data_IF_474923301614
#
_entry.id   IF_474923301614
#
_cell.length_a   1.000
_cell.length_b   1.000
_cell.length_c   1.000
_cell.angle_alpha   90.00
_cell.angle_beta   90.00
_cell.angle_gamma   90.00
#
_symmetry.space_group_name_H-M   'P 1'
#
loop_
_entity.id
_entity.type
_entity.pdbx_description
1 polymer ?
#
# COMPACT_ATOMS: atom_id res chain seq x y z
N UNK A 1 -9.01 -15.83 15.72
CA UNK A 1 -7.76 -16.23 15.92
C UNK A 1 -7.22 -16.44 14.65
N UNK A 2 -6.71 -15.22 13.78
CA UNK A 2 -5.76 -16.06 12.93
C UNK A 2 -4.55 -16.40 13.03
N UNK A 3 -4.53 -17.73 12.72
CA UNK A 3 -3.51 -18.47 12.51
C UNK A 3 -2.15 -18.07 11.03
N UNK A 4 -1.11 -17.46 11.76
CA UNK A 4 -0.57 -17.39 10.59
C UNK A 4 0.17 -18.34 9.75
N UNK A 5 -0.48 -18.75 8.70
CA UNK A 5 0.45 -19.36 7.79
C UNK A 5 1.82 -18.76 7.35
N UNK A 6 2.83 -19.59 8.20
CA UNK A 6 4.12 -19.44 7.41
C UNK A 6 4.24 -20.64 6.37
N UNK A 7 4.78 -20.08 5.13
CA UNK A 7 5.03 -20.92 4.50
C UNK A 7 6.02 -21.43 4.96
N UNK A 8 6.28 -22.68 4.80
CA UNK A 8 8.05 -23.70 5.35
C UNK A 8 8.95 -22.89 4.26
N UNK A 9 9.48 -21.73 4.63
CA UNK A 9 10.53 -21.58 4.04
C UNK A 9 11.38 -21.75 5.78
N UNK A 10 12.68 -22.16 6.02
CA UNK A 10 13.45 -22.17 6.93
C UNK A 10 13.83 -20.47 6.29
N UNK A 11 13.47 -19.52 6.96
CA UNK A 11 13.73 -18.19 7.59
C UNK A 11 14.85 -18.51 8.34
N UNK A 12 16.20 -19.21 8.20
CA UNK A 12 17.52 -18.30 8.54
C UNK A 12 17.70 -16.65 9.26
N UNK A 13 17.89 -16.87 10.30
CA UNK A 13 17.66 -15.64 11.05
C UNK A 13 18.39 -14.44 10.37
N UNK A 14 18.10 -13.90 9.61
CA UNK A 14 18.74 -12.88 8.88
C UNK A 14 19.22 -11.95 10.01
N UNK A 15 20.36 -11.54 10.07
CA UNK A 15 20.57 -10.38 11.02
C UNK A 15 19.84 -8.96 11.20
N UNK A 16 19.31 -8.94 12.11
CA UNK A 16 18.61 -7.57 12.19
C UNK A 16 19.88 -6.43 12.37
N UNK A 17 19.74 -5.28 12.13
CA UNK A 17 19.91 -4.09 12.67
C UNK A 17 20.04 -3.97 14.46
N UNK A 18 21.36 -3.63 14.67
CA UNK A 18 21.22 -3.71 16.65
C UNK A 18 20.12 -2.82 16.84
N UNK A 19 19.68 -1.67 15.94
CA UNK A 19 18.69 -0.93 16.64
C UNK A 19 17.39 -2.05 16.67
N UNK A 20 17.10 -3.37 16.25
CA UNK A 20 15.90 -4.13 16.03
C UNK A 20 16.26 -5.25 17.19
N UNK A 21 17.57 -5.19 17.86
CA UNK A 21 17.49 -6.09 19.20
C UNK A 21 17.25 -5.49 20.13
N UNK A 22 16.41 -4.29 20.49
CA UNK A 22 15.93 -3.98 21.51
C UNK A 22 14.26 -4.50 21.64
N UNK A 23 13.54 -5.34 22.75
CA UNK A 23 12.14 -5.48 23.16
C UNK A 23 11.61 -3.98 23.32
N UNK A 24 12.29 -2.50 23.47
CA UNK A 24 11.64 -1.40 23.90
C UNK A 24 11.87 -0.93 22.67
N UNK A 25 10.63 0.07 21.86
CA UNK A 25 11.03 1.15 21.05
C UNK A 25 10.29 2.55 21.75
N UNK A 26 10.52 3.63 21.41
CA UNK A 26 10.71 4.73 22.31
C UNK A 26 8.81 5.71 21.16
N UNK A 27 8.09 6.22 21.15
CA UNK A 27 7.29 6.70 21.03
C UNK A 27 6.99 8.20 21.45
N UNK A 28 6.46 8.88 20.15
CA UNK A 28 5.79 10.60 21.09
C UNK A 28 7.19 11.36 21.29
N UNK A 29 6.87 12.24 22.50
CA UNK A 29 8.07 12.60 23.56
C UNK A 29 8.80 11.91 24.73
N UNK A 30 9.36 10.68 23.54
CA UNK A 30 10.31 9.79 24.31
C UNK A 30 9.74 8.49 25.28
N UNK A 31 8.72 8.01 25.32
CA UNK A 31 7.83 7.24 26.34
C UNK A 31 8.51 6.06 25.28
N UNK A 32 8.71 5.22 26.49
CA UNK A 32 9.11 3.72 26.22
C UNK A 32 7.96 2.71 25.89
N UNK A 33 8.07 1.92 25.07
CA UNK A 33 6.66 1.28 24.73
C UNK A 33 7.72 -0.02 24.56
N UNK A 34 6.84 -1.14 24.45
CA UNK A 34 7.55 -3.14 24.00
C UNK A 34 7.40 -3.06 22.78
N UNK A 35 7.78 -3.54 21.72
CA UNK A 35 7.75 -3.79 20.47
C UNK A 35 6.45 -4.67 20.16
N UNK A 36 6.22 -5.50 20.89
CA UNK A 36 5.12 -6.47 20.84
C UNK A 36 3.36 -5.82 21.13
N UNK A 37 3.61 -4.25 21.16
CA UNK A 37 2.67 -3.24 21.72
C UNK A 37 2.68 -2.54 20.33
N UNK A 38 1.19 -2.01 20.44
CA UNK A 38 1.32 -0.62 19.27
C UNK A 38 -0.06 -0.03 20.14
N UNK A 39 0.00 1.67 19.89
CA UNK A 39 -1.11 2.47 19.88
C UNK A 39 -2.81 2.47 19.43
N UNK A 40 -3.37 2.14 20.01
CA UNK A 40 -5.02 2.16 19.20
C UNK A 40 -6.03 2.64 19.79
N UNK A 41 -7.08 3.62 18.82
CA UNK A 41 -7.97 4.24 19.72
C UNK A 41 -7.50 5.43 19.51
N UNK A 42 -7.67 6.50 18.14
CA UNK A 42 -7.53 7.18 18.41
C UNK A 42 -8.66 8.06 18.76
N UNK A 43 -8.65 9.05 20.29
CA UNK A 43 -9.14 9.77 20.97
C UNK A 43 -10.29 10.40 19.79
N UNK A 44 -11.44 10.49 20.68
CA UNK A 44 -12.60 11.50 19.98
C UNK A 44 -11.74 13.37 19.98
N UNK A 45 -12.20 13.74 18.49
CA UNK A 45 -11.62 15.26 18.08
C UNK A 45 -10.43 15.20 17.34
N UNK A 46 -9.52 14.15 17.48
CA UNK A 46 -8.04 14.11 16.98
C UNK A 46 -8.72 13.31 15.41
N UNK A 47 -7.73 14.02 14.45
CA UNK A 47 -7.46 13.43 13.36
C UNK A 47 -6.70 13.70 12.72
N UNK A 48 -5.60 12.73 12.03
CA UNK A 48 -4.55 13.15 11.40
C UNK A 48 -4.62 14.24 10.03
N UNK A 49 -4.52 15.19 9.96
CA UNK A 49 -4.43 16.39 9.13
C UNK A 49 -4.88 16.37 7.70
N UNK A 50 -6.13 16.43 7.10
CA UNK A 50 -6.66 16.05 5.90
C UNK A 50 -5.98 16.96 5.01
N UNK A 51 -5.26 16.45 4.05
CA UNK A 51 -4.76 17.48 2.67
C UNK A 51 -6.03 16.85 1.63
N UNK A 52 -6.05 17.96 0.94
CA UNK A 52 -6.81 17.99 0.12
C UNK A 52 -6.81 17.41 -1.27
N UNK A 53 -7.59 16.96 -1.79
CA UNK A 53 -7.36 15.83 -3.24
C UNK A 53 -7.63 17.19 -4.22
N UNK A 54 -7.05 16.41 -5.32
CA UNK A 54 -7.45 18.00 -6.33
C UNK A 54 -9.02 18.33 -6.53
N UNK A 55 -8.90 19.61 -6.69
CA UNK A 55 -10.48 20.14 -6.45
C UNK A 55 -11.47 19.82 -8.04
N UNK A 56 -10.30 19.50 -8.91
CA UNK A 56 -11.47 19.45 -10.30
C UNK A 56 -12.24 18.26 -9.93
N UNK A 57 -13.42 18.32 -10.45
CA UNK A 57 -14.50 17.33 -10.64
C UNK A 57 -15.04 16.91 -12.12
N UNK A 58 -14.38 15.37 -12.48
CA UNK A 58 -15.10 15.00 -13.90
C UNK A 58 -16.20 14.38 -13.52
N UNK A 59 -16.68 14.11 -14.22
CA UNK A 59 -17.69 13.25 -15.00
C UNK A 59 -17.72 12.03 -15.41
N UNK A 60 -18.30 10.95 -14.63
CA UNK A 60 -17.76 9.38 -15.57
C UNK A 60 -17.72 9.33 -17.21
N UNK A 61 -16.28 9.17 -17.37
CA UNK A 61 -16.48 8.83 -19.42
C UNK A 61 -17.38 8.12 -19.91
N UNK A 62 -17.41 6.34 -19.28
CA UNK A 62 -17.99 5.35 -19.52
C UNK A 62 -19.73 5.30 -18.50
N UNK A 63 -20.87 5.95 -18.54
CA UNK A 63 -22.43 5.48 -17.96
C UNK A 63 -22.19 3.63 -18.07
N UNK A 64 -21.84 3.09 -16.72
CA UNK A 64 -22.13 1.51 -16.42
C UNK A 64 -21.26 0.87 -15.88
N UNK A 65 -20.82 -0.15 -16.07
CA UNK A 65 -20.31 -1.10 -15.74
C UNK A 65 -18.66 -1.37 -16.67
N UNK A 66 -17.85 -2.47 -15.44
CA UNK A 66 -16.76 -3.19 -16.44
C UNK A 66 -17.48 -4.03 -17.75
N UNK A 67 -18.52 -4.74 -17.29
CA UNK A 67 -19.16 -5.73 -18.15
C UNK A 67 -19.70 -5.00 -19.17
N UNK A 68 -20.56 -3.97 -18.88
CA UNK A 68 -20.51 -3.06 -19.98
C UNK A 68 -19.65 -2.34 -21.16
N UNK A 69 -18.24 -2.41 -20.66
CA UNK A 69 -17.25 -1.94 -21.67
C UNK A 69 -16.78 -3.01 -22.25
N UNK A 70 -16.30 -4.45 -21.59
CA UNK A 70 -16.06 -5.91 -22.08
C UNK A 70 -17.00 -6.13 -23.16
N UNK A 71 -18.45 -5.83 -23.32
CA UNK A 71 -19.39 -5.82 -24.57
C UNK A 71 -19.13 -5.36 -25.08
N UNK A 72 -19.42 -3.84 -24.93
CA UNK A 72 -18.53 -3.26 -26.32
C UNK A 72 -17.15 -3.25 -27.07
N UNK A 73 -16.35 -3.60 -26.44
CA UNK A 73 -14.79 -3.72 -26.38
C UNK A 73 -14.20 -5.04 -25.99
N UNK A 74 -14.82 -5.92 -26.81
CA UNK A 74 -14.59 -7.73 -26.52
C UNK A 74 -12.65 -7.72 -26.27
N UNK A 75 -11.94 -6.73 -27.46
CA UNK A 75 -10.79 -6.92 -26.94
C UNK A 75 -9.82 -6.21 -26.02
N UNK A 76 -10.44 -5.65 -25.40
CA UNK A 76 -9.96 -4.98 -23.97
C UNK A 76 -10.09 -5.92 -22.94
N UNK A 77 -11.40 -6.74 -22.81
CA UNK A 77 -11.57 -7.62 -21.75
C UNK A 77 -10.32 -8.80 -20.72
N UNK A 78 -9.69 -8.57 -21.81
CA UNK A 78 -8.43 -8.80 -20.25
C UNK A 78 -7.72 -8.34 -19.55
N UNK A 79 -7.89 -7.14 -19.93
CA UNK A 79 -7.26 -5.40 -19.44
C UNK A 79 -8.61 -5.71 -17.92
N UNK A 80 -9.83 -5.95 -18.50
CA UNK A 80 -10.95 -5.02 -17.45
C UNK A 80 -10.72 -6.32 -16.49
N UNK A 81 -10.51 -7.58 -16.44
CA UNK A 81 -10.25 -8.10 -14.85
C UNK A 81 -9.43 -8.87 -14.15
N UNK A 82 -9.29 -9.19 -12.87
CA UNK A 82 -8.07 -9.67 -12.68
C UNK A 82 -8.51 -11.17 -12.95
N UNK A 83 -7.36 -12.22 -12.45
CA UNK A 83 -7.65 -13.69 -12.25
C UNK A 83 -7.36 -13.87 -10.81
N UNK A 84 -8.71 -14.21 -9.93
CA UNK A 84 -8.97 -14.85 -8.63
C UNK A 84 -9.01 -15.42 -8.34
N UNK A 85 -9.24 -16.30 -7.30
CA UNK A 85 -9.71 -17.62 -6.57
C UNK A 85 -10.79 -16.89 -5.63
N UNK A 86 -12.27 -17.61 -5.56
CA UNK A 86 -13.05 -16.96 -4.13
C UNK A 86 -12.76 -17.42 -2.80
N UNK A 87 -12.24 -17.38 -2.07
CA UNK A 87 -12.54 -18.45 -0.96
C UNK A 87 -14.02 -18.77 -0.70
N UNK A 88 -13.93 -20.43 -0.43
CA UNK A 88 -15.32 -20.79 -0.47
C UNK A 88 -15.50 -20.55 1.13
N UNK A 89 -15.02 -20.40 2.29
CA UNK A 89 -14.86 -20.06 3.44
C UNK A 89 -15.60 -18.83 3.91
N UNK A 90 -15.16 -17.95 3.53
CA UNK A 90 -14.93 -16.69 3.53
C UNK A 90 -15.52 -15.38 2.34
N UNK A 91 -15.74 -15.98 1.06
CA UNK A 91 -16.25 -15.35 -0.04
C UNK A 91 -14.98 -14.74 -0.07
N UNK A 92 -13.85 -14.27 0.33
CA UNK A 92 -12.65 -13.07 0.31
C UNK A 92 -12.03 -13.64 -1.43
N UNK A 93 -11.85 -12.85 -2.26
CA UNK A 93 -11.07 -12.97 -3.50
C UNK A 93 -9.83 -12.87 -3.26
N UNK A 94 -8.79 -13.93 -3.87
CA UNK A 94 -7.63 -14.17 -3.38
C UNK A 94 -6.94 -13.81 -4.90
N UNK A 95 -5.57 -13.70 -4.89
CA UNK A 95 -4.94 -14.13 -5.98
C UNK A 95 -4.50 -15.52 -6.75
N UNK A 96 -4.67 -15.21 -7.78
CA UNK A 96 -5.10 -16.94 -8.28
C UNK A 96 -4.06 -17.58 -8.15
N UNK A 97 -3.07 -17.38 -8.32
CA UNK A 97 -1.83 -18.81 -7.47
C UNK A 97 -1.50 -18.93 -5.99
N UNK A 98 -2.78 -18.35 -4.96
CA UNK A 98 -3.14 -18.63 -3.47
C UNK A 98 -3.47 -20.09 -3.78
N UNK A 99 -3.00 -21.39 -2.63
CA UNK A 99 -3.55 -22.52 -2.81
C UNK A 99 -4.54 -22.51 -1.70
N UNK A 100 -4.30 -21.50 -0.63
CA UNK A 100 -5.28 -21.22 0.52
C UNK A 100 -5.17 -19.85 0.72
N UNK A 101 -6.77 -19.19 0.96
CA UNK A 101 -6.85 -18.18 1.71
C UNK A 101 -5.96 -17.39 2.67
N UNK A 102 -6.05 -16.22 2.11
CA UNK A 102 -4.42 -15.23 3.40
C UNK A 102 -5.65 -14.55 4.08
N UNK A 103 -6.64 -15.19 4.45
CA UNK A 103 -7.12 -14.10 5.58
C UNK A 103 -7.56 -15.53 5.94
N UNK A 104 -8.54 -16.32 6.24
CA UNK A 104 -8.83 -17.19 6.87
C UNK A 104 -8.17 -18.77 6.98
N UNK A 105 -7.16 -19.24 6.16
CA UNK A 105 -6.55 -20.26 5.81
C UNK A 105 -7.10 -21.41 5.31
N UNK A 106 -8.62 -21.25 4.59
CA UNK A 106 -9.09 -22.04 4.09
C UNK A 106 -8.76 -22.49 2.63
N UNK A 107 -8.70 -23.62 2.14
CA UNK A 107 -8.13 -24.07 0.67
C UNK A 107 -8.83 -23.68 -0.70
N UNK A 108 -8.00 -22.70 -1.34
CA UNK A 108 -8.68 -22.41 -2.36
C UNK A 108 -8.98 -23.53 -3.69
N UNK A 109 -10.39 -23.45 -4.41
CA UNK A 109 -10.14 -23.97 -5.49
C UNK A 109 -9.37 -23.93 -6.57
N UNK A 110 -8.66 -25.02 -7.93
CA UNK A 110 -8.04 -24.88 -8.94
C UNK A 110 -8.40 -23.50 -9.42
N UNK A 111 -9.61 -23.44 -10.29
CA UNK A 111 -10.06 -22.73 -11.11
C UNK A 111 -10.51 -21.37 -10.77
N UNK A 112 -9.27 -20.86 -11.74
CA UNK A 112 -9.40 -18.97 -11.53
C UNK A 112 -11.36 -18.41 -11.75
N UNK A 113 -11.68 -17.26 -10.98
CA UNK A 113 -12.82 -16.55 -10.97
C UNK A 113 -12.36 -15.47 -11.99
N UNK A 114 -13.59 -14.02 -12.31
CA UNK A 114 -12.67 -13.12 -12.30
C UNK A 114 -13.34 -11.84 -11.14
N UNK A 115 -12.16 -10.76 -11.36
CA UNK A 115 -12.62 -9.76 -10.73
C UNK A 115 -12.57 -8.81 -11.06
N UNK A 116 -13.31 -7.36 -10.85
CA UNK A 116 -12.84 -6.14 -11.90
C UNK A 116 -11.80 -5.25 -11.47
N UNK A 117 -11.33 -5.21 -12.45
CA UNK A 117 -9.63 -4.21 -12.62
C UNK A 117 -10.36 -2.97 -11.77
N UNK A 118 -10.43 -2.47 -10.80
CA UNK A 118 -10.60 -1.39 -10.36
C UNK A 118 -9.94 -0.23 -11.16
N UNK A 119 -8.07 -0.25 -11.25
CA UNK A 119 -7.74 0.60 -12.02
C UNK A 119 -7.54 0.18 -13.26
N UNK A 120 -8.10 -0.50 -13.87
CA UNK A 120 -8.94 -0.29 -15.53
C UNK A 120 -9.87 0.44 -15.64
N UNK A 121 -10.72 0.41 -14.87
CA UNK A 121 -11.74 1.32 -14.63
C UNK A 121 -11.79 2.47 -14.12
N UNK A 122 -10.84 3.18 -13.67
CA UNK A 122 -10.17 4.41 -13.01
C UNK A 122 -9.77 4.85 -14.31
N UNK A 123 -8.82 4.32 -15.21
CA UNK A 123 -7.89 4.90 -16.24
C UNK A 123 -9.22 5.29 -17.22
N UNK A 124 -9.86 4.31 -17.81
CA UNK A 124 -11.23 4.46 -18.49
C UNK A 124 -12.14 5.32 -18.47
N UNK A 125 -12.25 5.57 -17.02
CA UNK A 125 -13.88 6.50 -16.36
C UNK A 125 -15.10 6.23 -16.27
N UNK A 126 -15.04 5.36 -15.60
CA UNK A 126 -16.01 4.16 -15.95
C UNK A 126 -16.51 4.38 -14.85
N UNK A 127 -18.06 4.66 -14.69
CA UNK A 127 -19.14 4.82 -13.31
C UNK A 127 -19.28 4.66 -12.48
N UNK A 128 -19.64 2.77 -12.43
CA UNK A 128 -19.81 2.00 -11.48
C UNK A 128 -19.26 0.45 -11.47
N UNK A 129 -19.19 0.20 -10.59
CA UNK A 129 -18.87 -1.16 -10.20
C UNK A 129 -20.21 -1.98 -10.69
N UNK A 130 -19.78 -3.52 -10.70
CA UNK A 130 -21.66 -4.04 -11.14
C UNK A 130 -22.13 -4.12 -9.62
N UNK A 131 -21.56 -4.12 -8.24
CA UNK A 131 -22.61 -3.92 -7.46
C UNK A 131 -23.00 -2.67 -6.72
N UNK A 132 -22.50 -1.27 -7.80
CA UNK A 132 -23.36 -0.18 -7.86
C UNK A 132 -22.24 0.34 -6.87
N UNK A 133 -21.21 0.10 -6.06
CA UNK A 133 -19.86 0.62 -5.69
C UNK A 133 -19.58 2.01 -6.85
N UNK A 134 -19.34 3.15 -6.72
CA UNK A 134 -18.64 3.98 -7.19
C UNK A 134 -17.64 4.45 -8.00
N UNK A 135 -16.84 4.03 -9.18
CA UNK A 135 -15.33 4.15 -9.30
C UNK A 135 -14.85 5.49 -8.95
N UNK A 136 -14.89 6.15 -8.14
CA UNK A 136 -14.54 7.41 -7.70
C UNK A 136 -13.00 7.20 -7.50
N UNK A 137 -12.53 8.14 -7.75
CA UNK A 137 -10.74 7.66 -7.00
C UNK A 137 -10.30 9.66 -6.47
N UNK A 138 -9.91 9.38 -4.94
CA UNK A 138 -8.85 10.31 -4.11
C UNK A 138 -7.77 10.74 -5.12
N UNK A 139 -8.08 11.92 -6.66
CA UNK A 139 -7.28 11.64 -7.00
C UNK A 139 -6.28 12.66 -6.64
N UNK A 140 -5.15 12.79 -6.54
CA UNK A 140 -3.77 13.50 -6.51
C UNK A 140 -3.09 14.22 -7.36
N UNK A 141 -3.01 13.05 -8.64
CA UNK A 141 -2.52 14.07 -9.92
C UNK A 141 -2.99 13.37 -11.26
N UNK A 142 -3.05 14.11 -12.37
CA UNK A 142 -3.23 13.36 -13.42
C UNK A 142 -2.78 14.35 -14.62
N UNK A 143 -1.95 13.57 -15.33
CA UNK A 143 -1.40 13.64 -16.45
C UNK A 143 -1.79 13.33 -17.22
N UNK A 144 -1.04 13.19 -19.32
CA UNK A 144 -1.98 12.16 -20.05
C UNK A 144 -0.66 10.79 -20.01
N UNK A 145 0.16 10.70 -18.81
CA UNK A 145 1.25 9.67 -18.69
C UNK A 145 1.01 8.83 -17.37
N UNK A 146 0.45 9.51 -16.78
CA UNK A 146 0.23 9.02 -15.53
C UNK A 146 -0.97 9.68 -14.62
N UNK A 147 -1.24 8.78 -13.62
CA UNK A 147 -2.26 8.70 -12.54
C UNK A 147 -2.30 8.21 -11.13
N UNK A 148 -2.07 9.23 -9.98
CA UNK A 148 -1.98 9.15 -9.24
C UNK A 148 -3.20 9.64 -8.01
N UNK A 149 -3.45 8.43 -7.13
CA UNK A 149 -3.89 8.58 -6.07
C UNK A 149 -3.75 7.78 -4.63
N UNK A 150 -5.06 7.77 -3.72
CA UNK A 150 -4.68 7.83 -2.37
C UNK A 150 -4.92 6.21 -2.37
N UNK A 151 -4.06 5.58 -2.19
CA UNK A 151 -4.12 4.13 -1.89
C UNK A 151 -5.48 3.82 -0.79
N UNK A 152 -6.47 3.06 -1.41
CA UNK A 152 -7.99 2.20 -0.51
C UNK A 152 -7.27 1.65 1.04
N UNK A 153 -6.12 1.06 0.86
CA UNK A 153 -5.51 0.44 1.95
C UNK A 153 -4.73 0.87 2.71
N UNK A 154 -4.68 2.04 2.64
CA UNK A 154 -3.79 3.28 3.05
C UNK A 154 -3.15 2.61 4.36
N UNK A 155 -1.32 2.70 4.62
CA UNK A 155 -0.53 2.12 5.06
C UNK A 155 0.10 3.37 6.43
N UNK A 156 0.32 4.46 5.63
CA UNK A 156 0.03 5.92 6.06
C UNK A 156 -0.74 7.06 5.85
N UNK A 157 -0.83 7.81 6.35
CA UNK A 157 -1.55 8.87 5.60
C UNK A 157 -0.85 9.38 4.08
N UNK A 158 -0.28 9.45 3.99
CA UNK A 158 0.42 9.88 2.66
C UNK A 158 0.77 8.53 2.06
N UNK A 159 -0.28 7.52 1.68
CA UNK A 159 -0.29 6.46 0.80
C UNK A 159 -0.77 6.75 -0.76
N UNK A 160 0.28 6.43 -1.85
CA UNK A 160 -0.57 6.66 -2.98
C UNK A 160 -0.26 5.29 -3.81
N UNK A 161 -1.31 4.96 -5.09
CA UNK A 161 -1.08 4.09 -6.02
C UNK A 161 -0.55 5.30 -7.33
N UNK A 162 0.58 4.79 -7.83
CA UNK A 162 1.04 5.38 -9.17
C UNK A 162 1.16 4.64 -10.26
N UNK A 163 0.76 4.63 -11.21
CA UNK A 163 -0.03 4.13 -12.63
C UNK A 163 0.50 4.66 -13.92
N UNK A 164 0.86 4.33 -14.71
CA UNK A 164 0.63 4.60 -16.24
C UNK A 164 -0.79 4.96 -16.58
N UNK A 165 -1.10 6.13 -16.81
CA UNK A 165 -2.27 6.39 -17.37
C UNK A 165 -2.65 5.59 -18.97
N UNK A 166 -1.54 6.01 -19.75
CA UNK A 166 -1.54 5.46 -21.02
C UNK A 166 -1.17 3.93 -21.06
N UNK A 167 -0.93 3.26 -20.91
CA UNK A 167 -0.39 1.75 -20.59
C UNK A 167 -0.71 0.95 -19.98
N UNK A 168 -1.76 -0.33 -20.33
CA UNK A 168 -2.05 -1.62 -19.65
C UNK A 168 -0.79 -2.26 -19.67
N UNK A 169 0.26 -2.15 -17.82
CA UNK A 169 1.09 -3.07 -18.02
C UNK A 169 0.63 -4.02 -16.33
N UNK A 170 0.67 -5.37 -16.84
CA UNK A 170 -0.42 -6.35 -15.69
C UNK A 170 0.48 -6.24 -14.20
N UNK A 171 1.88 -6.10 -14.60
CA UNK A 171 2.61 -5.71 -13.17
C UNK A 171 4.22 -5.52 -13.58
N UNK A 172 5.19 -5.14 -12.29
CA UNK A 172 6.47 -4.65 -12.94
C UNK A 172 7.26 -5.82 -13.81
N UNK A 173 6.82 -6.83 -13.91
CA UNK A 173 8.25 -7.81 -14.92
C UNK A 173 7.79 -7.58 -15.76
N UNK A 174 6.42 -7.07 -16.88
CA UNK A 174 6.62 -6.43 -18.02
C UNK A 174 7.23 -5.57 -18.39
N UNK A 175 7.96 -4.70 -17.35
CA UNK A 175 9.35 -3.50 -17.78
C UNK A 175 10.29 -4.32 -18.30
N UNK A 176 10.63 -5.30 -18.15
CA UNK A 176 11.48 -6.07 -18.19
C UNK A 176 11.68 -6.57 -20.07
N UNK A 177 10.46 -6.26 -20.67
CA UNK A 177 10.62 -6.50 -22.15
C UNK A 177 11.03 -5.48 -22.90
N UNK A 178 11.21 -4.07 -22.02
CA UNK A 178 11.77 -3.24 -22.75
C UNK A 178 12.06 -2.09 -21.94
N UNK A 179 13.75 -2.79 -21.14
CA UNK A 179 14.36 -2.09 -19.46
C UNK A 179 14.47 -0.69 -19.44
N UNK A 180 14.71 0.17 -20.87
CA UNK A 180 15.26 1.11 -20.69
C UNK A 180 13.70 2.10 -20.85
N UNK A 181 12.58 1.79 -21.83
CA UNK A 181 11.11 2.61 -21.85
C UNK A 181 10.82 2.18 -20.42
N UNK A 182 10.90 0.98 -19.51
CA UNK A 182 10.46 0.76 -18.60
C UNK A 182 11.11 1.64 -17.56
N UNK A 183 12.09 1.78 -17.30
CA UNK A 183 13.37 2.84 -16.33
C UNK A 183 12.98 4.35 -16.46
N UNK A 184 12.70 4.51 -17.51
CA UNK A 184 12.21 6.07 -18.12
C UNK A 184 10.43 6.19 -17.39
N UNK A 185 9.53 5.12 -17.57
CA UNK A 185 8.21 5.22 -16.82
C UNK A 185 8.46 5.44 -15.28
N UNK A 186 9.75 4.55 -14.71
CA UNK A 186 9.96 4.74 -13.56
C UNK A 186 10.35 5.53 -13.17
N UNK A 187 11.13 6.84 -13.71
CA UNK A 187 11.47 8.03 -13.45
C UNK A 187 10.66 8.86 -13.71
N UNK A 188 9.44 8.80 -14.76
CA UNK A 188 8.61 9.77 -14.50
C UNK A 188 7.46 9.78 -13.62
N UNK A 189 6.87 8.41 -13.20
CA UNK A 189 6.30 8.02 -11.87
C UNK A 189 7.00 8.97 -11.10
N UNK A 190 7.75 8.34 -10.13
CA UNK A 190 8.54 9.05 -9.01
C UNK A 190 8.84 10.18 -8.98
N UNK A 191 8.89 11.46 -9.96
CA UNK A 191 8.70 12.69 -9.99
C UNK A 191 7.37 13.23 -9.95
N UNK A 192 6.56 12.63 -10.65
CA UNK A 192 5.05 12.93 -10.48
C UNK A 192 4.32 12.75 -9.40
N UNK A 193 5.00 11.27 -8.76
CA UNK A 193 4.50 11.08 -6.87
C UNK A 193 5.05 12.12 -6.18
N UNK A 194 6.84 12.62 -6.35
CA UNK A 194 6.67 13.77 -5.55
C UNK A 194 5.75 15.05 -5.63
N UNK A 195 5.69 15.38 -6.82
CA UNK A 195 4.80 16.62 -6.98
C UNK A 195 3.06 16.33 -6.47
N UNK A 196 2.78 15.61 -6.28
CA UNK A 196 1.87 14.66 -5.80
C UNK A 196 1.47 14.80 -4.81
N UNK A 197 2.83 14.51 -3.68
CA UNK A 197 3.36 14.17 -2.44
C UNK A 197 3.38 15.93 -1.55
N UNK A 198 4.06 16.71 -2.60
CA UNK A 198 3.98 18.32 -2.28
C UNK A 198 3.58 18.70 -1.02
N UNK A 199 1.95 18.70 -1.25
CA UNK A 199 1.15 19.48 -0.51
C UNK A 199 1.21 18.62 0.93
N UNK A 200 1.50 17.46 0.83
CA UNK A 200 1.78 16.72 2.31
C UNK A 200 3.04 17.29 2.97
N UNK A 201 4.01 17.53 2.32
CA UNK A 201 5.20 18.22 2.99
C UNK A 201 5.23 19.50 3.05
N UNK A 202 4.68 20.45 2.55
CA UNK A 202 4.17 21.40 2.71
C UNK A 202 3.52 21.79 3.74
N UNK A 203 2.54 21.09 4.16
CA UNK A 203 1.62 21.54 4.80
C UNK A 203 2.11 21.10 6.49
N UNK A 204 2.30 22.51 7.16
CA UNK A 204 2.99 22.72 8.40
C UNK A 204 2.33 21.75 9.77
N UNK A 205 0.76 21.86 9.49
CA UNK A 205 -0.03 21.24 10.14
C UNK A 205 -0.06 19.69 10.46
N UNK A 206 -0.19 18.99 9.03
CA UNK A 206 0.63 17.82 8.75
C UNK A 206 2.03 17.50 9.41
N UNK A 207 3.07 18.35 9.04
CA UNK A 207 3.99 18.13 9.46
C UNK A 207 4.64 17.82 11.17
N UNK A 208 3.91 18.69 11.49
CA UNK A 208 3.80 18.68 13.15
C UNK A 208 2.84 17.81 13.65
N UNK A 209 2.13 17.15 13.09
CA UNK A 209 1.59 15.48 13.42
C UNK A 209 2.15 14.51 13.29
N UNK A 210 2.75 14.70 12.07
CA UNK A 210 2.98 13.25 11.54
C UNK A 210 4.66 13.36 11.70
N UNK A 211 5.71 14.30 11.64
CA UNK A 211 6.72 14.04 11.57
C UNK A 211 7.23 14.11 13.19
N UNK A 212 8.16 14.06 13.89
CA UNK A 212 9.06 14.45 14.86
C UNK A 212 9.71 16.13 14.79
N UNK A 213 9.62 17.14 15.49
CA UNK A 213 9.79 18.59 15.10
C UNK A 213 11.51 18.85 14.54
N UNK A 214 12.15 17.34 14.58
CA UNK A 214 13.71 17.60 13.98
C UNK A 214 13.71 16.92 12.79
N UNK A 215 12.49 16.62 12.48
CA UNK A 215 12.83 16.05 11.10
C UNK A 215 12.94 17.05 10.09
N UNK A 216 14.15 16.88 9.09
CA UNK A 216 14.03 18.06 8.02
C UNK A 216 13.28 17.67 6.67
N UNK A 217 13.11 18.39 5.96
CA UNK A 217 12.78 18.41 4.78
C UNK A 217 13.59 17.25 3.63
N UNK A 218 14.74 17.04 4.22
CA UNK A 218 15.60 16.26 3.32
C UNK A 218 15.55 14.43 3.77
N UNK A 219 15.03 14.32 5.19
CA UNK A 219 15.09 13.55 5.79
C UNK A 219 13.46 12.85 5.55
N UNK A 220 13.03 13.84 5.56
CA UNK A 220 11.09 13.02 4.71
C UNK A 220 11.30 12.90 3.09
N UNK A 221 12.01 13.71 2.75
CA UNK A 221 12.48 13.33 1.17
C UNK A 221 12.79 11.57 1.22
N UNK A 222 14.29 11.11 1.79
CA UNK A 222 14.89 10.00 2.16
C UNK A 222 14.58 8.96 2.95
N UNK A 223 13.03 9.68 3.54
CA UNK A 223 12.42 7.95 4.30
C UNK A 223 11.10 7.85 3.29
N UNK A 224 11.22 8.07 2.15
CA UNK A 224 10.03 7.37 1.37
C UNK A 224 10.05 6.17 0.98
N UNK A 225 9.21 5.13 1.19
CA UNK A 225 9.12 3.56 0.65
C UNK A 225 8.47 3.86 -0.56
N UNK A 226 8.74 2.68 -1.45
CA UNK A 226 8.86 2.70 -2.57
C UNK A 226 8.68 0.94 -3.39
N UNK A 227 7.37 0.63 -3.47
CA UNK A 227 7.62 -1.00 -3.91
C UNK A 227 6.97 -1.33 -4.91
N UNK A 228 6.90 -2.36 -5.40
CA UNK A 228 5.74 -2.97 -6.50
C UNK A 228 5.26 -5.01 -5.84
N UNK A 229 3.89 -5.02 -5.47
CA UNK A 229 3.68 -6.40 -5.26
C UNK A 229 3.99 -7.22 -7.05
N UNK A 230 4.68 -8.16 -6.30
CA UNK A 230 4.70 -9.55 -7.26
C UNK A 230 3.87 -10.46 -6.79
N UNK A 231 3.26 -11.47 -7.05
CA UNK A 231 1.83 -11.09 -7.96
C UNK A 231 1.50 -9.62 -7.25
N UNK A 232 0.35 -8.93 -8.29
CA UNK A 232 -0.13 -7.46 -7.07
C UNK A 232 -1.50 -8.28 -7.35
N UNK A 233 -2.39 -7.76 -6.46
CA UNK A 233 -3.70 -7.65 -6.09
C UNK A 233 -4.95 -7.47 -7.50
N UNK A 234 -4.47 -5.93 -8.15
CA UNK A 234 -5.22 -5.77 -9.27
C UNK A 234 -3.99 -5.73 -10.52
N UNK A 235 -4.13 -5.96 -11.48
CA UNK A 235 -3.51 -6.85 -12.57
C UNK A 235 -3.09 -5.03 -13.56
N UNK A 236 -2.75 -4.13 -13.06
CA UNK A 236 -2.29 -2.81 -13.27
C UNK A 236 -0.94 -2.58 -12.51
N UNK A 237 0.50 -2.47 -13.42
CA UNK A 237 1.42 -2.07 -12.24
C UNK A 237 1.29 -0.38 -11.45
N UNK A 238 1.16 -0.51 -10.64
CA UNK A 238 1.25 0.33 -9.42
C UNK A 238 2.26 0.72 -8.98
N UNK A 239 3.07 1.68 -8.81
CA UNK A 239 4.28 1.80 -7.96
C UNK A 239 3.22 2.18 -6.44
N UNK A 240 3.45 1.29 -5.46
CA UNK A 240 3.20 1.72 -3.82
C UNK A 240 3.48 2.73 -3.30
N UNK A 241 3.77 3.72 -3.16
CA UNK A 241 4.35 4.93 -2.50
C UNK A 241 4.10 5.62 -1.44
N UNK A 242 4.91 5.41 -0.29
CA UNK A 242 3.95 6.10 0.61
C UNK A 242 5.35 7.14 1.41
N UNK A 243 4.80 8.11 1.76
CA UNK A 243 5.37 8.70 3.32
C UNK A 243 5.77 8.17 4.74
N UNK A 244 6.24 7.96 5.51
CA UNK A 244 6.56 7.73 6.93
C UNK A 244 5.95 8.72 7.64
N UNK A 245 5.58 8.62 9.18
CA UNK A 245 5.79 7.25 9.49
C UNK A 245 4.05 6.50 9.20
N UNK A 246 4.72 5.11 9.26
CA UNK A 246 3.05 4.33 9.07
C UNK A 246 2.71 4.78 9.98
N UNK A 247 1.17 4.46 10.23
CA UNK A 247 0.08 4.15 11.66
C UNK A 247 0.94 2.98 11.94
N UNK A 248 0.47 3.12 13.66
CA UNK A 248 0.72 2.44 14.66
C UNK A 248 0.77 0.88 14.80
N UNK A 249 -0.54 0.48 14.34
CA UNK A 249 -0.66 -1.01 14.25
C UNK A 249 -0.01 -0.88 12.77
N UNK A 250 -0.31 -0.50 11.78
CA UNK A 250 0.36 -0.52 10.03
C UNK A 250 2.30 -0.98 10.70
N UNK A 251 3.01 -0.40 11.46
CA UNK A 251 4.16 -0.66 11.81
C UNK A 251 4.35 -1.67 12.67
N UNK A 252 3.80 -2.13 13.89
CA UNK A 252 3.33 -3.21 14.21
C UNK A 252 3.19 -4.50 13.48
N UNK A 253 2.65 -4.42 12.34
CA UNK A 253 2.09 -5.90 11.41
C UNK A 253 3.61 -5.83 10.52
N UNK A 254 4.09 -4.67 10.25
CA UNK A 254 5.81 -4.40 9.58
C UNK A 254 6.55 -5.38 10.33
N UNK A 255 6.48 -4.96 11.22
CA UNK A 255 8.14 -5.77 12.80
C UNK A 255 7.26 -7.25 12.69
N UNK A 256 5.80 -7.40 12.84
CA UNK A 256 5.57 -8.77 12.49
C UNK A 256 5.56 -9.50 11.67
N UNK A 257 6.72 -8.77 10.42
CA UNK A 257 6.80 -9.66 8.87
C UNK A 257 5.39 -10.11 8.29
N UNK A 258 4.21 -9.17 8.79
CA UNK A 258 3.19 -9.03 7.95
C UNK A 258 2.88 -8.87 6.47
N UNK A 259 3.68 -7.05 6.63
CA UNK A 259 3.66 -6.67 5.63
C UNK A 259 5.15 -6.05 5.10
N UNK A 260 5.16 -6.03 3.54
CA UNK A 260 6.32 -6.46 2.92
C UNK A 260 6.88 -7.56 2.42
N UNK A 261 6.31 -8.98 2.47
CA UNK A 261 6.95 -10.18 2.77
C UNK A 261 7.65 -10.24 1.67
N UNK A 262 8.57 -11.25 2.06
CA UNK A 262 10.20 -11.27 0.80
C UNK A 262 9.78 -11.55 -0.50
N UNK A 263 8.93 -12.32 -0.97
CA UNK A 263 8.73 -13.07 -2.20
C UNK A 263 7.48 -12.26 -2.34
N UNK A 264 7.08 -11.47 -2.14
CA UNK A 264 5.81 -10.40 -2.88
C UNK A 264 6.53 -8.87 -2.95
N UNK A 265 6.96 -8.08 -2.01
CA UNK A 265 7.36 -7.10 -1.99
C UNK A 265 8.76 -6.87 -2.63
N UNK A 266 8.60 -6.22 -3.75
CA UNK A 266 9.89 -5.62 -4.83
C UNK A 266 9.98 -3.96 -4.73
N UNK A 267 10.99 -4.10 -4.03
CA UNK A 267 11.51 -2.39 -4.15
C UNK A 267 12.07 -2.31 -5.07
N UNK A 268 11.69 -0.77 -5.11
CA UNK A 268 11.93 0.32 -6.66
C UNK A 268 13.20 0.46 -6.89
N UNK A 269 14.08 0.36 -6.41
CA UNK A 269 15.43 0.08 -6.09
C UNK A 269 15.70 -0.97 -6.78
N UNK A 270 15.37 -2.23 -6.05
CA UNK A 270 15.59 -3.60 -6.81
C UNK A 270 15.49 -3.58 -8.32
N UNK A 271 14.25 -3.05 -8.69
CA UNK A 271 13.36 -2.94 -9.96
C UNK A 271 14.29 -2.13 -11.03
N UNK A 272 14.61 -0.55 -10.53
CA UNK A 272 15.68 -0.05 -11.05
C UNK A 272 17.13 -0.75 -11.60
N UNK A 273 17.76 -1.29 -10.79
CA UNK A 273 18.79 -2.04 -10.88
C UNK A 273 18.76 -3.10 -11.95
N UNK A 274 17.83 -3.75 -11.80
CA UNK A 274 17.56 -4.58 -13.13
C UNK A 274 17.45 -4.73 -13.95
N UNK A 275 16.12 -2.97 -13.96
CA UNK A 275 16.41 -2.77 -15.65
C UNK A 275 17.38 -1.56 -16.10
N UNK A 276 18.24 -1.41 -15.37
CA UNK A 276 19.66 -0.46 -15.72
C UNK A 276 20.41 -1.69 -16.30
N UNK A 277 20.64 -2.80 -16.36
CA UNK A 277 21.42 -3.90 -16.55
C UNK A 277 20.99 -3.56 -18.39
N UNK A 278 19.60 -3.24 -18.74
CA UNK A 278 19.35 -3.99 -19.88
C UNK A 278 19.62 -4.66 -20.54
N UNK A 279 19.24 -5.74 -20.26
CA UNK A 279 19.03 -7.15 -20.56
C UNK A 279 17.04 -7.36 -20.47
N UNK A 280 17.15 -7.77 -21.63
CA UNK A 280 15.54 -8.17 -21.70
C UNK A 280 15.32 -9.61 -21.41
N UNK A 281 14.36 -9.59 -20.72
CA UNK A 281 13.27 -10.74 -19.99
C UNK A 281 12.26 -11.25 -20.90
N UNK A 282 11.63 -12.16 -21.47
CA UNK A 282 10.62 -12.47 -22.58
C UNK A 282 9.78 -13.04 -21.38
N UNK A 283 9.11 -12.22 -20.53
CA UNK A 283 7.98 -12.02 -19.66
C UNK A 283 6.66 -12.11 -20.13
N UNK A 284 6.61 -13.71 -20.14
CA UNK A 284 5.21 -14.44 -20.48
C UNK A 284 4.04 -14.46 -19.33
N UNK A 285 2.61 -14.51 -19.46
CA UNK A 285 2.00 -14.45 -18.81
C UNK A 285 1.84 -15.58 -17.21
N UNK A 286 2.90 -16.76 -17.76
CA UNK A 286 2.62 -18.02 -17.03
C UNK A 286 4.19 -17.65 -16.34
N UNK A 287 5.04 -16.99 -16.62
CA UNK A 287 6.32 -16.20 -16.13
C UNK A 287 6.40 -16.08 -15.03
N UNK A 288 7.36 -17.27 -13.54
CA UNK A 288 6.85 -17.14 -12.43
C UNK A 288 8.28 -16.32 -12.19
N UNK A 289 8.01 -15.35 -10.76
CA UNK A 289 8.58 -14.04 -10.61
C UNK A 289 10.19 -14.55 -10.24
N UNK A 290 10.13 -15.90 -9.36
CA UNK A 290 11.29 -16.56 -8.83
C UNK A 290 12.51 -17.08 -10.03
N UNK A 291 11.84 -17.07 -11.43
CA UNK A 291 12.69 -17.66 -12.69
C UNK A 291 13.33 -16.20 -12.86
N UNK A 292 12.53 -14.99 -12.79
CA UNK A 292 13.40 -13.96 -13.07
C UNK A 292 14.25 -13.37 -11.89
N UNK A 293 14.32 -13.36 -10.79
CA UNK A 293 15.09 -13.00 -9.61
C UNK A 293 16.43 -13.72 -9.79
N UNK A 294 16.09 -15.59 -10.06
CA UNK A 294 17.05 -16.28 -10.35
C UNK A 294 17.72 -15.49 -11.44
N UNK A 295 17.49 -15.25 -12.67
CA UNK A 295 17.85 -14.92 -13.62
C UNK A 295 18.71 -13.83 -13.58
N UNK A 296 18.29 -12.74 -12.61
CA UNK A 296 19.52 -11.71 -12.84
C UNK A 296 19.91 -11.55 -11.36
N UNK A 297 20.12 -12.34 -10.22
CA UNK A 297 20.53 -12.78 -8.91
C UNK A 297 22.17 -12.24 -9.04
N UNK A 298 22.48 -13.14 -9.98
CA UNK A 298 24.12 -12.89 -9.87
C UNK A 298 24.52 -11.69 -10.33
N UNK A 299 23.92 -10.62 -10.66
CA UNK A 299 24.25 -9.27 -10.67
C UNK A 299 23.43 -7.97 -10.17
N UNK A 300 22.42 -8.51 -9.76
CA UNK A 300 21.49 -7.43 -8.66
C UNK A 300 20.57 -8.77 -7.76
N UNK A 301 20.99 -8.82 -6.21
CA UNK A 301 20.78 -9.62 -5.38
C UNK A 301 19.59 -9.21 -4.94
N UNK A 302 18.21 -10.00 -5.13
CA UNK A 302 17.23 -9.41 -5.13
C UNK A 302 16.71 -9.71 -3.47
N UNK A 303 17.38 -10.62 -2.82
CA UNK A 303 17.30 -10.89 -0.82
C UNK A 303 18.04 -9.60 -0.28
N UNK A 304 19.41 -9.21 -1.24
CA UNK A 304 20.04 -8.01 -0.03
C UNK A 304 19.02 -6.83 -0.26
N UNK A 305 19.06 -6.79 -1.61
CA UNK A 305 17.50 -5.23 -1.87
C UNK A 305 16.21 -4.94 -0.89
N UNK A 306 15.79 -6.35 -0.69
CA UNK A 306 14.43 -6.76 0.17
C UNK A 306 14.75 -6.58 1.25
N UNK A 307 16.18 -6.91 1.86
CA UNK A 307 16.48 -6.55 3.36
C UNK A 307 16.70 -5.19 3.35
N UNK A 308 17.59 -4.54 2.83
CA UNK A 308 17.75 -3.16 3.04
C UNK A 308 16.28 -1.85 3.41
N UNK A 309 15.23 -2.65 1.78
CA UNK A 309 14.25 -2.35 1.63
C UNK A 309 13.21 -2.52 2.93
N UNK A 310 13.23 -3.51 3.18
CA UNK A 310 12.55 -4.17 4.60
C UNK A 310 12.54 -3.02 5.91
N UNK A 311 14.60 -2.70 6.46
CA UNK A 311 15.11 -2.52 7.56
C UNK A 311 15.00 -0.78 7.44
N UNK A 312 14.63 -0.52 6.12
CA UNK A 312 14.45 0.75 5.71
C UNK A 312 12.86 1.42 6.34
N UNK A 313 11.70 0.47 6.24
CA UNK A 313 10.53 1.02 6.02
C UNK A 313 10.73 1.06 8.03
N UNK A 314 10.90 0.16 8.41
CA UNK A 314 10.96 -0.04 9.93
C UNK A 314 11.85 0.84 10.57
N UNK A 315 12.95 1.47 10.22
CA UNK A 315 13.36 2.40 10.61
C UNK A 315 13.55 3.84 10.61
N UNK A 316 12.81 4.14 9.16
CA UNK A 316 12.12 5.54 8.94
C UNK A 316 10.81 5.60 9.74
N UNK A 317 9.90 4.51 9.76
CA UNK A 317 8.93 4.93 10.59
C UNK A 317 9.67 5.33 12.16
N UNK A 318 10.50 4.74 12.76
CA UNK A 318 10.67 4.92 13.99
C UNK A 318 11.34 6.32 14.26
N UNK A 319 12.36 6.58 12.80
CA UNK A 319 12.98 8.03 13.12
C UNK A 319 11.92 9.11 12.67
N UNK A 320 10.79 8.33 12.18
CA UNK A 320 9.84 9.95 11.45
C UNK A 320 8.56 10.43 12.88
N UNK A 321 8.33 8.91 13.17
CA UNK A 321 6.83 8.79 13.80
C UNK A 321 6.89 10.26 14.70
N UNK A 322 5.92 10.24 15.45
CA UNK A 322 5.52 11.27 16.32
C UNK A 322 4.10 10.96 16.85
N UNK A 323 3.94 9.36 17.59
CA UNK A 323 2.69 9.14 18.25
C UNK A 323 2.84 9.38 19.87
N UNK A 324 2.13 10.48 20.34
CA UNK A 324 1.84 10.75 21.40
C UNK A 324 1.03 9.26 22.18
N UNK A 325 1.22 8.87 23.09
CA UNK A 325 0.43 8.14 23.73
C UNK A 325 -0.60 9.23 23.93
N UNK A 326 -0.85 10.23 24.79
CA UNK A 326 -1.77 11.29 24.82
C UNK A 326 -3.22 11.25 23.99
N UNK A 327 -2.74 11.07 22.46
CA UNK A 327 -4.22 10.99 21.43
C UNK A 327 -4.50 9.57 21.39
N UNK A 328 -4.19 8.49 22.29
CA UNK A 328 -4.63 7.13 22.02
C UNK A 328 -5.51 6.71 23.15
N UNK A 329 -6.47 5.79 23.17
CA UNK A 329 -7.58 5.64 24.85
C UNK A 329 -6.93 4.18 24.76
N UNK A 330 -6.49 3.42 24.17
CA UNK A 330 -5.89 2.12 24.05
C UNK A 330 -4.04 1.44 23.70
N UNK A 331 -3.75 0.75 24.46
CA UNK A 331 -2.72 -0.37 23.58
C UNK A 331 -3.07 -1.28 23.56
N UNK A 332 -2.60 -1.90 22.43
CA UNK A 332 -3.14 -3.74 22.39
C UNK A 332 -1.43 -3.99 22.45
N UNK A 333 -1.72 -5.53 22.97
CA UNK A 333 -0.64 -6.16 23.31
C UNK A 333 -1.24 -8.00 23.44
N UNK A 334 -0.61 -8.44 23.14
CA UNK A 334 -1.00 -10.35 22.55
C UNK A 334 -2.37 -10.40 21.89
N UNK A 335 -2.55 -9.31 21.00
CA UNK A 335 -3.98 -9.10 19.98
C UNK A 335 -5.10 -8.86 20.72
N UNK A 336 -5.02 -8.11 22.12
CA UNK A 336 -5.93 -7.61 22.98
C UNK A 336 -6.12 -6.17 23.25
N UNK A 337 -7.14 -5.28 23.29
CA UNK A 337 -6.66 -4.09 23.55
C UNK A 337 -7.01 -4.05 25.12
N UNK A 338 -6.14 -3.29 25.58
CA UNK A 338 -5.92 -2.34 26.99
C UNK A 338 -6.20 -1.17 27.10
N UNK A 339 -6.15 -0.40 28.51
CA UNK A 339 -6.13 0.55 28.66
C UNK A 339 -4.85 0.75 29.34
N UNK A 340 -4.47 2.36 29.37
CA UNK A 340 -3.06 2.33 29.47
C UNK A 340 -2.71 3.73 30.55
N UNK A 341 -1.94 3.63 30.93
CA UNK A 341 -1.27 4.88 31.51
C UNK A 341 0.13 4.68 31.04
N UNK A 342 1.12 6.19 31.62
CA UNK A 342 2.11 6.19 31.40
C UNK A 342 2.88 6.69 32.51
N UNK A 343 3.42 6.10 33.29
CA UNK A 343 4.26 5.92 34.61
C UNK A 343 5.63 5.72 34.10
N UNK A 344 6.56 7.08 34.97
CA UNK A 344 8.10 6.86 34.69
C UNK A 344 8.48 7.31 33.11
N UNK A 345 7.85 7.25 32.14
CA UNK A 345 7.98 7.77 30.92
C UNK A 345 8.07 6.48 29.85
N UNK A 346 7.03 5.70 30.83
CA UNK A 346 6.76 4.62 29.74
C UNK A 346 5.10 4.27 30.24
N UNK A 347 4.81 3.20 28.97
CA UNK A 347 3.62 2.80 28.84
C UNK A 347 3.43 1.28 29.65
N UNK A 348 2.31 1.73 30.63
CA UNK A 348 1.89 0.25 31.38
C UNK A 348 1.02 -0.22 30.98
N UNK A 349 0.19 -1.31 30.38
CA UNK A 349 -0.66 -2.13 30.20
C UNK A 349 -1.74 -2.14 31.57
N UNK A 350 -2.69 -1.38 31.19
CA UNK A 350 -3.97 -1.65 32.12
C UNK A 350 -5.15 -2.79 32.06
N UNK A 351 -6.18 -2.45 32.55
CA UNK A 351 -7.03 -3.99 32.41
C UNK A 351 -7.45 -4.09 30.98
N UNK A 352 -7.94 -5.29 30.22
CA UNK A 352 -8.33 -5.30 29.07
C UNK A 352 -9.58 -4.56 29.17
N UNK A 353 -10.22 -4.69 27.60
CA UNK A 353 -11.18 -3.60 26.94
C UNK A 353 -12.03 -4.97 26.53
N UNK A 354 -13.03 -4.85 26.66
CA UNK A 354 -14.31 -5.47 25.57
C UNK A 354 -14.22 -5.66 24.60
N UNK A 355 -14.05 -3.91 24.31
CA UNK A 355 -14.06 -3.93 22.41
C UNK A 355 -13.63 -4.82 21.77
N UNK A 356 -14.49 -4.89 21.01
CA UNK A 356 -13.28 -6.23 19.64
C UNK A 356 -12.48 -4.88 19.06
N UNK A 357 -11.32 -5.66 19.15
CA UNK A 357 -10.06 -5.16 18.33
C UNK A 357 -10.29 -4.41 17.08
N UNK A 358 -11.02 -5.28 16.21
CA UNK A 358 -11.48 -4.77 14.85
C UNK A 358 -11.77 -3.39 14.44
N UNK A 359 -13.11 -3.57 15.37
CA UNK A 359 -13.66 -2.18 15.70
C UNK A 359 -13.02 -1.28 15.59
N UNK A 360 -12.44 -1.13 16.79
CA UNK A 360 -11.49 -0.11 17.21
C UNK A 360 -9.99 -0.17 15.63
N UNK A 361 -9.39 -0.21 15.32
CA UNK A 361 -8.74 -0.98 14.16
C UNK A 361 -9.35 -0.27 12.86
N UNK A 362 -10.45 -0.48 12.76
CA UNK A 362 -11.58 0.21 11.65
C UNK A 362 -11.44 1.75 11.77
N UNK A 363 -12.17 2.04 13.33
CA UNK A 363 -12.26 3.51 13.70
C UNK A 363 -10.99 3.79 13.46
N UNK A 364 -9.28 4.04 13.82
CA UNK A 364 -8.63 4.42 13.72
C UNK A 364 -8.05 4.45 12.29
N UNK A 365 -8.25 3.51 11.53
CA UNK A 365 -8.07 3.40 10.06
C UNK A 365 -8.81 4.51 9.21
N UNK A 366 -10.28 4.94 9.35
CA UNK A 366 -11.19 5.95 9.10
C UNK A 366 -10.62 7.22 9.53
N UNK A 367 -10.42 7.73 10.48
CA UNK A 367 -9.28 8.90 10.34
C UNK A 367 -7.97 8.56 10.90
N UNK A 368 -7.56 8.50 10.24
CA UNK A 368 -5.80 8.19 10.19
C UNK A 368 -5.99 8.02 8.98
N UNK A 369 -6.63 7.75 8.14
CA UNK A 369 -5.95 7.51 6.45
C UNK A 369 -6.56 9.61 5.69
N UNK A 370 -6.23 9.38 4.37
CA UNK A 370 -6.84 10.59 3.49
C UNK A 370 -7.15 10.08 2.44
N UNK A 371 -7.92 8.83 2.04
CA UNK A 371 -8.30 8.33 0.97
C UNK A 371 -9.82 8.69 1.83
N UNK A 372 -10.07 9.35 -0.01
CA UNK A 372 -11.58 9.86 0.34
C UNK A 372 -12.17 10.95 0.85
N UNK A 373 -10.67 11.80 1.27
CA UNK A 373 -10.82 12.86 1.73
C UNK A 373 -10.63 14.31 1.14
N UNK A 374 -11.32 15.54 1.25
CA UNK A 374 -12.32 15.82 2.36
C UNK A 374 -13.31 14.94 2.19
N UNK A 375 -14.24 14.76 3.27
CA UNK A 375 -15.74 13.83 3.51
C UNK A 375 -16.79 15.27 2.81
N UNK A 376 -17.45 14.73 2.18
CA UNK A 376 -18.70 15.47 1.85
C UNK A 376 -19.79 14.51 1.62
N UNK A 377 -20.82 15.28 2.69
CA UNK A 377 -21.82 14.88 3.20
C UNK A 377 -21.52 13.47 4.32
N UNK A 378 -20.29 13.33 4.83
CA UNK A 378 -19.78 12.20 5.20
C UNK A 378 -19.47 10.81 4.38
N UNK A 379 -19.68 11.10 3.51
CA UNK A 379 -19.55 10.30 2.24
C UNK A 379 -17.29 10.44 1.55
N UNK A 380 -17.04 9.81 1.15
CA UNK A 380 -15.61 9.70 0.08
C UNK A 380 -15.66 10.71 -0.97
N UNK A 381 -15.08 12.17 -0.38
CA UNK A 381 -15.27 12.51 -1.54
C UNK A 381 -13.62 12.78 -2.78
N UNK A 382 -14.57 11.73 -4.30
CA UNK A 382 -13.69 11.12 -5.09
C UNK A 382 -14.14 11.85 -6.76
N UNK A 383 -13.29 11.59 -7.55
CA UNK A 383 -13.63 12.22 -8.34
C UNK A 383 -13.43 11.11 -10.22
N UNK A 384 -13.41 11.51 -11.25
CA UNK A 384 -12.97 10.33 -12.24
C UNK A 384 -12.15 10.71 -12.73
N UNK A 385 -11.44 9.94 -13.65
CA UNK A 385 -9.88 10.83 -14.45
C UNK A 385 -10.95 11.75 -15.39
N UNK A 386 -9.64 12.97 -15.56
CA UNK A 386 -10.59 14.20 -16.49
C UNK A 386 -9.99 13.52 -17.92
N UNK A 387 -8.99 12.49 -17.73
CA UNK A 387 -8.27 12.38 -19.23
C UNK A 387 -8.21 11.05 -19.12
N UNK A 388 -9.56 10.13 -19.78
CA UNK A 388 -9.94 8.58 -19.47
C UNK A 388 -9.60 8.48 -20.56
N UNK A 389 -8.22 7.27 -21.04
CA UNK A 389 -8.68 6.45 -22.00
C UNK A 389 -9.36 5.81 -22.71
N UNK A 390 -9.35 6.19 -23.90
CA UNK A 390 -10.86 5.52 -25.09
C UNK A 390 -9.94 4.32 -24.97
N UNK A 391 -11.09 2.91 -25.09
CA UNK A 391 -10.43 1.43 -25.55
C UNK A 391 -9.84 1.83 -26.32
N UNK A 392 -8.47 1.08 -26.87
CA UNK A 392 -7.85 1.42 -27.85
C UNK A 392 -7.06 -0.12 -27.80
N UNK A 393 -6.90 -0.57 -29.32
CA UNK A 393 -5.86 -1.51 -29.53
C UNK A 393 -4.35 -1.37 -29.37
N UNK A 394 -3.96 -1.78 -28.14
CA UNK A 394 -2.72 -1.20 -27.90
C UNK A 394 -1.55 -2.20 -27.23
#
# INVERSE_FOLDING_TARGET
MAQGFCFPFDFERVPLCRTMESAEMFVGRGVKMLRTQYLAGLKDGRSFPTVSIVSDRAEPAIMGTLDDVARAHPFIAPCLYNEAKICPGCGKPCVWMLMACNSCGERLGDAPTKTENVFAAFMLGVSTAGRGFPYQISLRRSTEDVLIFDDMLSLTPCHFNAISAKYYIPNWTYLLRAPRQGLELLDLLEAEIWTAAAPFVNNLEFRKTMFRNDTSEQDIQNSAISYFNCPPSIFQMHVQWMLPPLMPYQHFMVESKKHFPQSRAFPMTYVRQVLALDIPYDVQPTTLVEDIVKFYNDRVNYEAHWRDFFQHCVQQTLNTQNWDPDDFDYVVHDGKAHKFQVVGGRVEVGAPVEQELRKIQVKDKAVLQNYGRPLVDGNSSGTYTPRPILPQVG
#
